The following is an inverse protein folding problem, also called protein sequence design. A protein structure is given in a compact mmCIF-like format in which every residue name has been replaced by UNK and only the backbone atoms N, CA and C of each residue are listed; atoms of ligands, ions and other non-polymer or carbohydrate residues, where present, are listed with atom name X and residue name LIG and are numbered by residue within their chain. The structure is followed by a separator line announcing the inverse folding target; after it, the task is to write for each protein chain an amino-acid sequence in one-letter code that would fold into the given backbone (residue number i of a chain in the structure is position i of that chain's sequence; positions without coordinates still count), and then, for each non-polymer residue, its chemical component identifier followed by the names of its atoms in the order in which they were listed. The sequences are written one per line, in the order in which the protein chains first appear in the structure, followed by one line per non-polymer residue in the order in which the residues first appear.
data_IF_934370249551
#
_entry.id   IF_934370249551
#
_cell.length_a   1.000
_cell.length_b   1.000
_cell.length_c   1.000
_cell.angle_alpha   90.00
_cell.angle_beta   90.00
_cell.angle_gamma   90.00
#
_symmetry.space_group_name_H-M   'P 1'
#
loop_
_entity.id
_entity.type
_entity.pdbx_description
1 polymer ?
#
# COMPACT_ATOMS: atom_id res chain seq x y z
N UNK A 1 -16.89 7.03 21.72
CA UNK A 1 -17.75 6.71 20.67
C UNK A 1 -18.15 7.40 19.90
N UNK A 2 -17.68 7.04 18.53
CA UNK A 2 -18.26 8.11 17.50
C UNK A 2 -19.38 7.89 17.18
N UNK A 3 -20.80 9.40 16.46
CA UNK A 3 -21.68 9.18 16.12
C UNK A 3 -21.55 9.33 14.66
N UNK A 4 -22.08 8.61 14.30
CA UNK A 4 -22.61 8.63 12.57
C UNK A 4 -23.95 9.97 12.81
N UNK A 5 -24.72 10.23 13.93
CA UNK A 5 -25.77 10.78 13.76
C UNK A 5 -25.24 12.29 12.77
N UNK A 6 -26.56 12.35 11.64
CA UNK A 6 -26.11 13.73 11.06
C UNK A 6 -25.41 13.54 9.37
N UNK A 7 -24.52 12.86 9.34
CA UNK A 7 -24.18 12.25 8.57
C UNK A 7 -24.76 11.34 7.30
N UNK A 8 -24.79 11.91 6.04
CA UNK A 8 -25.35 11.06 5.07
C UNK A 8 -24.14 10.67 4.01
N UNK A 9 -24.80 9.42 3.13
CA UNK A 9 -23.80 8.90 2.33
C UNK A 9 -23.05 9.39 1.28
N UNK A 10 -23.69 10.56 0.95
CA UNK A 10 -22.93 11.59 0.11
C UNK A 10 -21.87 12.10 0.47
N UNK A 11 -21.42 12.20 2.22
CA UNK A 11 -20.24 12.86 2.50
C UNK A 11 -19.37 12.20 2.86
N UNK A 12 -19.51 10.71 2.06
CA UNK A 12 -18.53 9.85 2.02
C UNK A 12 -18.10 9.82 0.75
N UNK A 13 -16.64 10.36 0.47
CA UNK A 13 -15.89 10.45 -0.45
C UNK A 13 -15.08 9.09 -0.96
N UNK A 14 -14.54 8.52 0.80
CA UNK A 14 -13.97 7.01 0.21
C UNK A 14 -14.86 6.18 0.62
N UNK A 15 -15.60 4.87 0.24
CA UNK A 15 -16.43 3.86 0.62
C UNK A 15 -16.10 2.91 0.74
N UNK A 16 -14.70 2.44 0.58
CA UNK A 16 -14.09 1.16 -0.09
C UNK A 16 -12.71 1.00 0.37
N UNK A 17 -12.29 0.77 1.88
CA UNK A 17 -10.98 0.80 2.39
C UNK A 17 -10.28 -0.46 2.20
N UNK A 18 -8.75 -0.54 1.62
CA UNK A 18 -8.39 -1.73 1.99
C UNK A 18 -7.11 -1.05 2.99
N UNK A 19 -6.62 -2.32 4.21
CA UNK A 19 -5.85 -2.60 4.89
C UNK A 19 -4.78 -3.54 4.39
N UNK A 20 -3.36 -3.04 4.65
CA UNK A 20 -2.30 -4.05 5.01
C UNK A 20 -2.56 -4.65 6.47
N UNK A 21 -2.55 -5.85 6.56
CA UNK A 21 -1.93 -6.26 7.87
C UNK A 21 -0.77 -6.32 8.88
N UNK A 22 0.72 -6.38 8.45
CA UNK A 22 1.78 -6.04 8.83
C UNK A 22 1.88 -4.36 8.60
N UNK A 23 2.11 -3.93 10.13
CA UNK A 23 2.96 -2.32 10.15
C UNK A 23 2.00 -1.45 10.21
N UNK A 24 0.69 -1.76 9.71
CA UNK A 24 -0.48 -0.96 9.04
C UNK A 24 -1.49 -1.46 10.74
N UNK A 25 -2.05 -2.52 10.95
CA UNK A 25 -3.03 -3.00 12.06
C UNK A 25 -2.20 -3.98 12.82
N UNK A 26 -1.19 -4.58 12.56
CA UNK A 26 -0.81 -5.20 13.69
C UNK A 26 0.86 -4.71 13.46
N UNK A 27 1.76 -5.01 14.36
CA UNK A 27 3.06 -5.19 14.25
C UNK A 27 3.80 -5.80 13.33
N UNK A 28 5.42 -5.29 12.73
CA UNK A 28 5.20 -6.01 11.28
C UNK A 28 6.82 -5.59 11.60
N UNK A 29 7.75 -5.47 10.37
CA UNK A 29 9.26 -5.33 10.43
C UNK A 29 9.73 -4.40 10.18
N UNK A 30 8.72 -2.97 10.52
CA UNK A 30 8.95 -1.83 10.63
C UNK A 30 8.76 -1.55 11.91
N UNK A 31 7.26 -1.96 11.92
CA UNK A 31 7.03 -1.21 13.78
C UNK A 31 7.19 -2.77 15.02
N UNK A 32 7.67 -2.54 15.98
CA UNK A 32 7.96 -3.42 16.98
C UNK A 32 6.79 -3.71 18.43
N UNK A 33 6.40 -1.98 18.33
CA UNK A 33 5.85 -1.80 19.74
C UNK A 33 4.20 -2.38 19.37
N UNK A 34 3.79 -2.93 20.40
CA UNK A 34 2.42 -3.30 20.88
C UNK A 34 1.60 -1.98 20.79
N UNK A 35 1.99 -0.72 21.39
CA UNK A 35 0.96 0.32 22.12
C UNK A 35 -0.29 0.72 20.80
N UNK A 36 -0.35 -0.14 19.68
CA UNK A 36 -0.86 0.58 18.62
C UNK A 36 -2.04 -0.17 18.49
N UNK A 37 -1.86 -0.96 19.39
CA UNK A 37 -3.58 -2.03 18.92
C UNK A 37 -4.66 -1.52 19.56
N UNK A 38 -4.77 -0.68 20.66
CA UNK A 38 -5.99 0.20 21.02
C UNK A 38 -6.45 1.06 20.13
N UNK A 39 -5.48 2.02 19.41
CA UNK A 39 -5.78 2.86 18.16
C UNK A 39 -6.34 1.99 17.56
N UNK A 40 -5.80 1.22 16.76
CA UNK A 40 -6.38 0.26 15.44
C UNK A 40 -7.51 -0.37 16.01
N UNK A 41 -7.93 -0.77 17.12
CA UNK A 41 -9.64 -1.46 17.92
C UNK A 41 -10.00 -0.13 17.53
N UNK A 42 -10.10 1.27 18.25
CA UNK A 42 -11.19 2.58 18.20
C UNK A 42 -11.19 2.38 16.37
N UNK A 43 -10.45 2.82 15.50
CA UNK A 43 -10.71 2.55 14.28
C UNK A 43 -11.69 1.92 13.77
N UNK A 44 -11.05 -0.03 13.75
CA UNK A 44 -11.61 -0.46 13.29
C UNK A 44 -13.46 -1.13 13.60
N UNK A 45 -13.67 -0.13 15.02
CA UNK A 45 -14.80 -0.39 15.85
C UNK A 45 -15.95 0.92 14.98
N UNK A 46 -15.03 2.29 14.99
CA UNK A 46 -16.12 3.29 14.22
C UNK A 46 -16.12 2.92 12.49
N UNK A 47 -15.19 2.56 11.77
CA UNK A 47 -15.08 1.44 10.26
C UNK A 47 -16.44 1.02 10.41
N UNK A 48 -16.57 -0.18 11.73
CA UNK A 48 -18.12 -1.30 12.01
C UNK A 48 -19.02 -0.31 11.28
N UNK A 49 -19.33 0.83 12.29
CA UNK A 49 -20.48 1.51 12.78
C UNK A 49 -20.41 1.75 11.49
N UNK A 50 -19.52 2.48 10.34
CA UNK A 50 -19.55 2.91 8.66
C UNK A 50 -20.98 2.08 7.97
N UNK A 51 -20.34 0.69 7.91
CA UNK A 51 -20.30 -0.22 7.27
C UNK A 51 -22.06 -0.92 7.77
N UNK A 52 -22.42 -0.71 9.33
CA UNK A 52 -23.78 -0.45 9.57
C UNK A 52 -24.81 0.36 8.78
N UNK A 53 -23.96 1.37 8.66
CA UNK A 53 -25.10 2.60 8.56
C UNK A 53 -25.05 3.39 6.81
N UNK A 54 -24.13 3.04 6.66
CA UNK A 54 -23.76 3.69 4.67
C UNK A 54 -23.64 2.16 4.08
N UNK A 55 -23.12 2.48 3.07
CA UNK A 55 -23.04 1.60 1.60
C UNK A 55 -21.49 1.77 1.71
N UNK A 56 -20.51 0.95 2.84
CA UNK A 56 -19.49 1.13 3.16
C UNK A 56 -18.69 -0.19 3.30
N UNK A 57 -17.31 -0.21 2.62
CA UNK A 57 -16.52 -1.83 3.07
C UNK A 57 -15.55 -2.03 3.11
N UNK A 58 -14.71 -2.11 4.20
CA UNK A 58 -13.38 -2.54 5.20
C UNK A 58 -12.95 -3.80 4.09
N UNK A 59 -12.10 -4.19 3.71
CA UNK A 59 -10.82 -4.67 3.14
C UNK A 59 -10.19 -5.26 3.82
N UNK A 60 -9.05 -6.33 4.20
CA UNK A 60 -7.83 -6.90 4.76
C UNK A 60 -7.29 -7.17 3.54
N UNK A 61 -5.92 -7.09 3.44
CA UNK A 61 -5.08 -7.74 2.86
C UNK A 61 -3.91 -8.14 3.16
N UNK A 62 -3.94 -9.71 3.26
CA UNK A 62 -2.31 -10.54 3.61
C UNK A 62 -1.67 -10.69 2.39
N UNK A 63 -0.45 -10.52 2.76
CA UNK A 63 0.48 -10.81 1.28
C UNK A 63 1.19 -12.27 1.97
N UNK A 64 0.76 -13.00 3.08
CA UNK A 64 1.38 -14.97 3.19
C UNK A 64 -0.02 -15.31 2.40
N UNK A 65 0.39 -16.83 2.33
CA UNK A 65 -0.84 -18.03 2.29
C UNK A 65 -1.26 -17.51 3.62
N UNK A 66 -2.95 -18.19 3.28
CA UNK A 66 -4.01 -17.96 3.39
C UNK A 66 -4.23 -18.99 5.28
N UNK A 67 -3.29 -20.07 5.61
CA UNK A 67 -2.96 -20.88 6.60
C UNK A 67 -2.26 -19.88 7.61
N UNK A 68 -0.95 -18.77 6.99
CA UNK A 68 -0.30 -18.33 8.11
C UNK A 68 -1.17 -16.81 8.32
N UNK A 69 -1.97 -16.25 6.86
CA UNK A 69 -2.74 -15.27 7.55
C UNK A 69 -3.40 -15.46 8.47
N UNK A 70 -4.09 -16.41 8.76
CA UNK A 70 -4.88 -17.03 9.20
C UNK A 70 -4.58 -16.86 11.09
N UNK A 71 -3.33 -17.72 10.71
CA UNK A 71 -2.33 -17.55 12.04
C UNK A 71 -2.08 -16.40 12.46
N UNK A 72 -1.75 -15.48 12.26
CA UNK A 72 -1.44 -14.23 12.57
C UNK A 72 -2.36 -13.04 12.91
N UNK A 73 -3.44 -13.56 12.37
CA UNK A 73 -4.96 -12.88 12.60
C UNK A 73 -5.59 -13.33 14.19
N UNK A 74 -5.21 -14.47 14.17
CA UNK A 74 -5.10 -15.62 15.46
C UNK A 74 -4.85 -14.52 16.71
N UNK A 75 -3.65 -14.97 16.44
CA UNK A 75 -2.21 -14.07 17.14
C UNK A 75 -2.27 -12.82 17.68
N UNK A 76 -3.49 -11.78 16.27
CA UNK A 76 -3.54 -10.20 16.66
C UNK A 76 -4.86 -10.13 17.26
N UNK A 77 -5.20 -10.63 18.72
CA UNK A 77 -6.18 -10.84 19.35
C UNK A 77 -7.16 -9.87 18.63
N UNK A 78 -8.03 -9.72 18.10
CA UNK A 78 -9.94 -9.01 17.90
C UNK A 78 -8.95 -8.49 16.29
N UNK A 79 -8.38 -8.41 15.81
CA UNK A 79 -8.33 -7.55 14.58
C UNK A 79 -9.17 -8.14 13.25
N UNK A 80 -8.98 -9.70 13.01
CA UNK A 80 -9.82 -10.32 12.46
C UNK A 80 -11.48 -10.70 12.70
N UNK A 81 -12.28 -10.30 13.97
CA UNK A 81 -13.23 -9.91 14.02
C UNK A 81 -13.79 -8.81 13.68
N UNK A 82 -13.17 -7.88 13.20
CA UNK A 82 -13.90 -6.59 12.75
C UNK A 82 -14.28 -6.51 11.42
N UNK A 83 -13.69 -7.49 10.69
CA UNK A 83 -13.77 -8.05 9.17
C UNK A 83 -14.55 -9.25 8.93
N UNK A 84 -15.25 -8.83 8.14
CA UNK A 84 -15.91 -10.20 6.99
C UNK A 84 -15.26 -11.38 6.45
N UNK A 85 -15.30 -12.24 6.80
CA UNK A 85 -14.22 -13.72 6.49
C UNK A 85 -14.32 -13.13 4.30
N UNK A 86 -15.08 -12.99 3.61
CA UNK A 86 -15.12 -12.81 2.56
C UNK A 86 -14.60 -11.72 2.08
N UNK A 87 -14.07 -10.66 2.85
CA UNK A 87 -13.46 -9.41 2.48
C UNK A 87 -11.74 -9.26 3.17
N UNK A 88 -11.54 -10.63 3.52
CA UNK A 88 -10.05 -10.89 3.56
C UNK A 88 -9.46 -11.88 2.50
N UNK A 89 -8.27 -10.85 2.25
CA UNK A 89 -7.61 -11.80 0.95
C UNK A 89 -6.28 -12.39 1.36
N UNK A 90 -6.02 -13.26 0.64
CA UNK A 90 -4.67 -13.87 1.05
C UNK A 90 -4.45 -14.35 0.03
N UNK A 91 -3.14 -14.99 -0.54
CA UNK A 91 -2.50 -15.55 -1.41
C UNK A 91 -3.07 -16.70 -1.29
N UNK A 92 -3.31 -17.36 -2.34
CA UNK A 92 -4.35 -18.38 -2.74
C UNK A 92 -3.51 -19.47 -3.76
N UNK A 93 -3.65 -20.88 -3.55
CA UNK A 93 -3.54 -21.75 -5.01
C UNK A 93 -3.33 -20.79 -6.13
N UNK A 94 -5.15 -20.79 -6.37
CA UNK A 94 -5.62 -20.13 -8.00
C UNK A 94 -4.65 -19.26 -8.11
N UNK A 95 -4.31 -17.96 -7.59
CA UNK A 95 -3.13 -17.15 -7.55
C UNK A 95 -1.59 -17.32 -7.92
N UNK A 96 -1.11 -18.16 -7.43
CA UNK A 96 0.14 -18.82 -7.44
C UNK A 96 0.13 -19.96 -9.32
N UNK A 97 -0.70 -20.58 -9.83
CA UNK A 97 -1.35 -20.84 -10.53
C UNK A 97 -1.49 -20.26 -11.61
N UNK A 98 -2.16 -18.93 -11.88
CA UNK A 98 -2.50 -17.98 -12.46
C UNK A 98 -1.20 -16.85 -12.68
N UNK A 99 -0.15 -17.06 -11.91
CA UNK A 99 1.27 -16.23 -12.71
C UNK A 99 1.64 -16.84 -13.46
N UNK A 100 2.33 -16.03 -14.19
CA UNK A 100 3.29 -16.57 -15.15
C UNK A 100 4.30 -17.32 -14.49
N UNK A 101 4.82 -18.87 -15.85
CA UNK A 101 5.63 -19.72 -14.89
C UNK A 101 6.58 -19.51 -14.70
N UNK A 102 7.72 -18.71 -15.22
CA UNK A 102 8.49 -17.78 -14.44
C UNK A 102 8.27 -17.55 -13.24
N UNK A 103 7.56 -16.65 -12.70
CA UNK A 103 7.31 -16.00 -11.75
C UNK A 103 6.80 -16.84 -10.55
N UNK A 104 6.11 -18.00 -11.26
CA UNK A 104 5.38 -18.67 -10.58
C UNK A 104 6.82 -20.13 -9.65
N UNK A 105 7.54 -20.16 -10.71
CA UNK A 105 8.50 -20.88 -10.15
C UNK A 105 9.70 -20.11 -8.76
N UNK A 106 10.02 -18.85 -9.43
CA UNK A 106 10.39 -18.27 -8.53
C UNK A 106 9.79 -17.37 -6.92
N UNK A 107 8.67 -17.48 -7.15
CA UNK A 107 7.55 -17.43 -5.69
C UNK A 107 7.83 -18.69 -4.64
N UNK A 108 7.66 -20.19 -5.64
CA UNK A 108 7.90 -21.21 -5.11
C UNK A 108 9.02 -21.35 -4.20
N UNK A 109 10.39 -21.07 -5.21
CA UNK A 109 11.42 -21.75 -5.23
C UNK A 109 11.58 -20.20 -3.69
N UNK A 110 11.10 -19.20 -3.38
CA UNK A 110 11.92 -18.56 -2.59
C UNK A 110 10.76 -18.76 -1.25
N UNK A 111 9.35 -19.78 -1.21
CA UNK A 111 8.79 -19.89 -0.41
C UNK A 111 9.49 -21.25 0.48
N UNK A 112 9.85 -21.96 -0.54
CA UNK A 112 10.72 -23.46 -0.29
C UNK A 112 12.15 -23.00 0.89
N UNK A 113 13.03 -21.93 0.43
CA UNK A 113 13.87 -21.34 1.33
C UNK A 113 13.18 -20.31 2.34
N UNK A 114 12.07 -19.45 2.63
CA UNK A 114 11.87 -19.09 3.58
C UNK A 114 10.08 -19.28 3.43
N UNK A 115 9.18 -19.91 4.03
CA UNK A 115 8.11 -20.54 4.78
C UNK A 115 7.40 -19.12 5.27
N UNK A 116 7.66 -17.91 5.51
CA UNK A 116 7.48 -16.77 5.74
C UNK A 116 7.55 -15.56 4.60
N UNK A 117 7.27 -16.16 3.51
CA UNK A 117 7.72 -15.53 2.43
C UNK A 117 6.52 -14.24 1.97
N UNK A 118 6.65 -13.03 1.83
CA UNK A 118 5.20 -12.45 1.55
C UNK A 118 5.36 -11.88 0.09
N UNK A 119 3.77 -12.44 -0.70
CA UNK A 119 4.29 -11.90 -2.26
C UNK A 119 3.36 -10.27 -2.34
N UNK A 120 3.67 -9.35 -1.72
CA UNK A 120 3.34 -8.00 -1.47
C UNK A 120 2.73 -7.56 -2.61
N UNK A 121 2.64 -8.28 -4.21
CA UNK A 121 2.53 -7.93 -5.36
C UNK A 121 1.23 -8.30 -5.16
N UNK A 122 0.60 -9.42 -4.97
CA UNK A 122 -0.39 -10.14 -4.86
C UNK A 122 -1.97 -8.97 -4.54
N UNK A 123 -1.34 -8.12 -3.35
CA UNK A 123 -2.55 -7.04 -2.52
C UNK A 123 -2.84 -6.08 -4.22
N UNK A 124 -2.01 -5.55 -5.04
CA UNK A 124 -2.33 -5.24 -6.33
C UNK A 124 -3.55 -6.30 -6.85
N UNK A 125 -3.51 -7.49 -6.93
CA UNK A 125 -4.20 -8.20 -7.55
C UNK A 125 -5.51 -8.42 -6.80
N UNK A 126 -5.20 -8.44 -5.87
CA UNK A 126 -6.74 -8.35 -5.25
C UNK A 126 -7.31 -7.42 -5.25
N UNK A 127 -6.44 -6.10 -5.38
CA UNK A 127 -7.61 -4.95 -5.08
C UNK A 127 -8.18 -4.77 -6.56
N UNK A 128 -7.39 -5.27 -7.84
CA UNK A 128 -7.68 -5.04 -9.31
C UNK A 128 -8.83 -5.89 -9.54
N UNK A 129 -8.90 -6.88 -9.20
CA UNK A 129 -10.34 -8.18 -9.04
C UNK A 129 -11.38 -7.66 -8.09
N UNK A 130 -11.37 -6.86 -7.51
CA UNK A 130 -12.39 -6.55 -6.37
C UNK A 130 -12.90 -5.49 -7.00
N UNK A 131 -11.82 -4.49 -7.35
CA UNK A 131 -12.75 -3.28 -8.00
C UNK A 131 -13.15 -3.32 -9.75
N UNK A 132 -12.75 -4.50 -10.35
CA UNK A 132 -13.60 -5.02 -11.53
C UNK A 132 -14.61 -5.48 -11.15
N UNK A 133 -15.20 -5.95 -10.26
CA UNK A 133 -16.06 -6.79 -10.00
C UNK A 133 -17.33 -5.95 -8.88
N UNK A 134 -17.00 -5.38 -8.01
CA UNK A 134 -17.84 -4.51 -6.94
C UNK A 134 -18.49 -3.23 -7.38
N UNK A 135 -18.53 -2.66 -8.60
CA UNK A 135 -19.35 -1.87 -9.20
C UNK A 135 -18.57 -0.19 -8.50
N UNK A 136 -17.73 -0.64 -7.50
CA UNK A 136 -17.40 0.79 -6.46
C UNK A 136 -16.13 1.08 -7.19
N UNK A 137 -16.55 2.85 -7.97
CA UNK A 137 -15.49 3.54 -8.40
C UNK A 137 -14.74 3.62 -8.02
N UNK A 138 -13.17 3.47 -8.54
CA UNK A 138 -11.70 3.38 -8.14
C UNK A 138 -11.26 4.89 -7.08
N UNK A 139 -11.58 5.95 -7.68
CA UNK A 139 -11.77 7.02 -6.82
C UNK A 139 -12.70 7.13 -5.40
N UNK A 140 -13.42 6.24 -5.23
CA UNK A 140 -13.88 5.86 -4.00
C UNK A 140 -13.24 4.87 -3.30
N UNK A 141 -12.21 4.19 -3.80
CA UNK A 141 -11.19 3.15 -2.64
C UNK A 141 -9.81 3.87 -2.40
N UNK A 142 -9.83 3.31 -1.26
CA UNK A 142 -8.14 3.77 -0.80
C UNK A 142 -7.37 2.64 -0.19
N UNK A 143 -6.51 2.43 -0.51
CA UNK A 143 -5.02 1.35 0.31
C UNK A 143 -4.72 2.08 1.14
N UNK A 144 -4.45 1.43 2.74
CA UNK A 144 -3.87 2.13 3.68
C UNK A 144 -3.21 1.36 3.89
N UNK A 145 -1.46 1.85 3.46
CA UNK A 145 -0.17 1.11 4.09
C UNK A 145 0.69 1.61 4.36
N UNK A 146 1.83 0.92 3.61
CA UNK A 146 3.30 1.69 4.92
C UNK A 146 4.30 1.83 4.37
N UNK A 147 4.50 0.91 3.08
CA UNK A 147 5.72 1.09 1.95
C UNK A 147 5.77 1.66 0.84
N UNK A 148 6.54 2.34 0.51
CA UNK A 148 6.48 3.34 -0.87
C UNK A 148 6.47 2.58 -1.95
N UNK A 149 7.07 1.28 -2.29
CA UNK A 149 7.56 0.89 -3.17
C UNK A 149 6.01 0.11 -3.69
N UNK A 150 5.76 -1.20 -2.52
CA UNK A 150 4.64 -2.09 -2.91
C UNK A 150 2.93 -1.38 -2.82
N UNK A 151 3.03 -0.42 -1.37
CA UNK A 151 1.40 0.03 -1.22
C UNK A 151 1.33 1.50 -1.88
N UNK A 152 2.28 2.38 -2.14
CA UNK A 152 2.93 3.48 -3.03
C UNK A 152 2.87 3.44 -4.31
N UNK A 153 3.96 2.86 -5.15
CA UNK A 153 4.20 2.97 -5.95
C UNK A 153 3.35 2.30 -7.08
N UNK A 154 3.40 0.69 -6.50
CA UNK A 154 2.69 -0.20 -6.86
C UNK A 154 1.09 0.16 -7.07
N UNK A 155 0.42 0.54 -5.97
CA UNK A 155 -0.92 1.00 -6.31
C UNK A 155 -1.47 1.67 -7.50
N UNK A 156 -0.35 3.01 -7.34
CA UNK A 156 -0.64 4.04 -8.43
C UNK A 156 -0.40 3.47 -9.73
N UNK A 157 0.66 2.36 -10.06
CA UNK A 157 0.17 1.96 -11.45
C UNK A 157 -0.02 1.06 -11.83
N UNK A 158 -0.77 -0.35 -11.05
CA UNK A 158 -1.42 -1.18 -11.40
C UNK A 158 -2.56 -1.20 -11.04
N UNK A 159 -3.09 -1.22 -9.54
CA UNK A 159 -4.81 -0.98 -9.29
C UNK A 159 -5.52 0.39 -9.57
N UNK A 160 -4.46 1.55 -9.44
CA UNK A 160 -5.23 2.63 -9.72
C UNK A 160 -5.94 3.41 -9.04
N UNK A 161 -6.02 3.00 -7.81
CA UNK A 161 -7.06 3.82 -6.38
C UNK A 161 -6.16 4.94 -5.57
N UNK A 162 -6.57 5.26 -5.45
CA UNK A 162 -6.02 5.80 -4.15
C UNK A 162 -5.75 5.53 -3.23
N UNK A 163 -4.24 5.45 -2.42
CA UNK A 163 -3.45 5.15 -1.05
C UNK A 163 -3.35 6.33 -0.47
N UNK A 164 -2.90 5.90 0.88
CA UNK A 164 -2.52 6.41 2.08
C UNK A 164 -1.34 5.62 2.95
N UNK A 165 -0.44 6.78 3.38
CA UNK A 165 0.46 5.68 4.20
C UNK A 165 0.58 5.75 5.60
N UNK A 166 0.48 4.97 6.32
CA UNK A 166 0.51 5.18 8.02
C UNK A 166 2.25 5.78 8.26
N UNK A 167 2.27 6.81 8.56
CA UNK A 167 3.37 8.01 9.06
C UNK A 167 4.31 7.14 10.17
N UNK A 168 3.78 6.73 11.25
CA UNK A 168 4.64 6.03 11.96
C UNK A 168 5.61 4.60 11.39
N UNK A 169 5.03 4.29 10.41
CA UNK A 169 5.48 3.12 9.85
C UNK A 169 6.04 2.74 8.61
N UNK A 170 5.94 4.00 8.14
CA UNK A 170 6.60 4.81 6.69
C UNK A 170 7.64 3.84 6.60
N UNK A 171 7.89 3.10 5.54
CA UNK A 171 8.96 2.40 5.21
C UNK A 171 9.36 2.32 3.33
N UNK A 172 10.71 1.88 2.85
CA UNK A 172 10.86 2.12 1.76
C UNK A 172 11.62 0.64 1.79
N UNK A 173 10.92 -0.30 1.18
CA UNK A 173 11.61 -1.76 1.33
C UNK A 173 12.02 -2.30 2.75
N UNK A 174 10.95 -1.87 3.39
CA UNK A 174 11.01 -2.56 4.66
C UNK A 174 12.14 -1.57 5.88
N UNK A 175 12.76 -0.62 5.17
CA UNK A 175 13.64 0.17 6.20
C UNK A 175 12.92 2.09 6.21
N UNK A 176 13.52 2.77 7.41
CA UNK A 176 12.64 3.65 7.68
C UNK A 176 13.07 4.12 6.00
N UNK A 177 12.36 5.21 5.49
CA UNK A 177 12.55 6.31 4.64
C UNK A 177 13.41 7.69 4.77
N UNK A 178 14.65 7.94 4.19
CA UNK A 178 15.56 9.20 4.83
C UNK A 178 14.44 10.27 4.83
N UNK A 179 13.58 10.39 3.97
CA UNK A 179 12.88 11.72 3.92
C UNK A 179 11.43 11.49 3.17
N UNK A 180 10.30 12.43 4.05
CA UNK A 180 8.76 12.44 3.46
C UNK A 180 8.89 12.94 2.12
N UNK A 181 7.76 12.34 1.51
CA UNK A 181 7.73 12.54 -0.28
C UNK A 181 6.49 13.71 -0.09
N UNK A 182 6.95 14.97 -0.74
CA UNK A 182 5.81 15.56 -0.39
C UNK A 182 4.58 15.42 -1.25
N UNK A 183 3.46 15.46 -1.59
CA UNK A 183 2.23 15.36 -2.11
C UNK A 183 1.53 14.13 -1.91
N UNK A 184 2.13 13.72 -1.04
CA UNK A 184 1.40 12.49 -0.64
C UNK A 184 0.64 12.36 0.46
N UNK A 185 -0.37 11.50 0.70
CA UNK A 185 -1.61 11.15 1.99
C UNK A 185 -0.66 10.45 2.77
N UNK A 186 -0.25 11.16 4.19
CA UNK A 186 0.11 10.32 5.10
C UNK A 186 -0.90 10.84 6.65
N UNK A 187 -0.84 8.99 7.21
CA UNK A 187 -1.69 9.15 8.14
C UNK A 187 -1.05 8.72 9.34
N UNK A 188 -1.77 9.44 10.90
CA UNK A 188 -1.27 9.16 11.67
C UNK A 188 -1.90 7.80 11.73
N UNK A 189 -2.01 6.52 12.82
CA UNK A 189 -2.73 5.55 13.54
C UNK A 189 -3.76 5.97 14.15
N UNK A 190 -4.50 7.00 14.08
CA UNK A 190 -5.55 7.47 14.64
C UNK A 190 -6.77 7.75 14.33
N UNK A 191 -7.94 7.75 14.42
CA UNK A 191 -9.42 7.81 14.18
C UNK A 191 -9.59 9.06 13.13
N UNK A 192 -9.12 10.46 13.87
CA UNK A 192 -9.46 11.54 13.30
C UNK A 192 -8.75 11.67 11.65
N UNK A 193 -7.78 11.15 11.63
CA UNK A 193 -7.06 11.13 10.48
C UNK A 193 -7.90 9.95 9.28
N UNK A 194 -8.45 9.04 10.13
CA UNK A 194 -9.15 8.00 8.62
C UNK A 194 -10.36 8.15 8.40
N UNK A 195 -11.05 9.60 9.71
CA UNK A 195 -12.08 9.97 9.18
C UNK A 195 -12.11 10.64 8.26
N UNK A 196 -10.94 12.09 8.29
CA UNK A 196 -10.59 13.01 7.40
C UNK A 196 -10.52 12.16 5.46
N UNK A 197 -9.96 11.56 6.37
CA UNK A 197 -9.40 10.42 4.44
C UNK A 197 -11.24 9.93 3.94
N UNK A 198 -11.76 9.22 4.96
CA UNK A 198 -13.14 8.99 4.20
C UNK A 198 -13.55 10.08 3.80
N UNK A 199 -13.81 11.41 5.00
CA UNK A 199 -14.11 12.50 4.24
C UNK A 199 -13.72 13.04 2.94
N UNK A 200 -12.62 12.37 2.15
CA UNK A 200 -11.99 13.19 1.28
C UNK A 200 -11.21 14.70 1.63
N UNK A 201 -10.99 14.76 3.18
CA UNK A 201 -10.62 15.82 3.62
C UNK A 201 -8.89 16.36 3.62
N UNK A 202 -8.33 15.09 2.98
CA UNK A 202 -6.91 15.31 2.76
C UNK A 202 -6.57 16.15 1.35
N UNK A 203 -5.83 17.04 1.59
CA UNK A 203 -5.09 17.92 -0.13
C UNK A 203 -5.46 16.52 -0.82
N UNK A 204 -5.55 16.42 -2.65
CA UNK A 204 -5.66 15.64 -3.49
C UNK A 204 -3.93 15.34 -3.25
N UNK A 205 -3.84 14.19 -3.82
CA UNK A 205 -2.29 14.17 -3.72
C UNK A 205 -1.65 14.54 -5.33
N UNK A 206 -0.42 14.54 -5.23
CA UNK A 206 0.41 15.54 -6.32
C UNK A 206 1.60 14.69 -6.20
N UNK A 207 1.69 13.91 -7.19
CA UNK A 207 2.28 12.46 -7.17
C UNK A 207 4.30 13.01 -8.07
N UNK A 208 4.21 14.22 -8.54
CA UNK A 208 5.35 14.68 -9.33
C UNK A 208 6.61 14.58 -9.02
N UNK A 209 6.88 14.38 -7.50
CA UNK A 209 7.87 14.08 -6.28
C UNK A 209 8.16 12.71 -6.32
N UNK A 210 7.25 11.73 -6.09
CA UNK A 210 7.21 10.43 -5.69
C UNK A 210 7.50 9.79 -7.14
N UNK A 211 6.72 10.26 -8.46
CA UNK A 211 7.38 9.51 -9.17
C UNK A 211 8.60 9.82 -10.24
N UNK A 212 9.11 11.28 -9.68
CA UNK A 212 10.20 11.77 -9.72
C UNK A 212 11.48 10.56 -8.28
N UNK A 213 11.08 10.33 -7.83
CA UNK A 213 11.61 9.55 -6.32
C UNK A 213 11.84 8.18 -7.04
N UNK A 214 10.80 7.41 -7.46
CA UNK A 214 10.70 6.19 -7.36
C UNK A 214 11.30 6.26 -9.38
N UNK A 215 11.29 6.93 -10.04
CA UNK A 215 12.36 6.68 -11.21
C UNK A 215 13.99 7.02 -10.56
N UNK A 216 14.01 8.07 -10.18
CA UNK A 216 15.94 7.84 -9.66
C UNK A 216 16.04 6.94 -8.78
N UNK A 217 15.26 5.99 -8.03
CA UNK A 217 15.94 4.94 -7.38
C UNK A 217 15.98 3.59 -8.22
N UNK A 218 14.94 3.48 -9.25
CA UNK A 218 15.15 2.02 -10.30
C UNK A 218 16.15 2.74 -10.95
N UNK A 219 16.06 3.90 -11.38
CA UNK A 219 17.54 4.54 -12.79
C UNK A 219 18.85 3.76 -11.87
N UNK A 220 18.73 3.98 -10.90
CA UNK A 220 20.31 4.22 -9.83
C UNK A 220 20.07 2.56 -9.69
N UNK A 221 18.91 1.64 -9.72
CA UNK A 221 19.40 0.00 -9.33
C UNK A 221 19.33 -0.41 -10.90
N UNK A 222 19.36 0.13 -12.09
CA UNK A 222 19.30 -0.95 -13.49
C UNK A 222 20.53 -0.36 -13.83
N UNK A 223 20.86 1.15 -13.99
CA UNK A 223 21.88 1.46 -14.61
C UNK A 223 23.62 1.54 -13.53
N UNK A 224 23.29 1.83 -12.31
CA UNK A 224 24.33 1.73 -11.62
C UNK A 224 24.62 2.88 -11.45
N UNK A 225 25.35 3.63 -10.16
CA UNK A 225 25.79 5.43 -10.13
C UNK A 225 27.17 5.10 -11.03
N UNK A 226 27.79 3.89 -11.88
CA UNK A 226 28.88 4.23 -12.72
C UNK A 226 28.75 4.50 -13.96
N UNK A 227 27.74 4.58 -14.97
CA UNK A 227 27.09 4.97 -16.17
C UNK A 227 26.43 6.39 -16.21
N UNK A 228 26.28 7.18 -15.15
CA UNK A 228 25.85 8.82 -15.19
C UNK A 228 27.19 8.89 -15.75
N UNK A 229 28.39 9.09 -15.04
CA UNK A 229 29.61 9.88 -15.02
C UNK A 229 30.19 9.29 -16.28
N UNK A 230 29.92 8.24 -16.77
CA UNK A 230 30.30 8.61 -17.98
C UNK A 230 30.07 8.89 -19.33
N UNK A 231 28.60 8.99 -19.61
CA UNK A 231 27.80 10.01 -20.29
C UNK A 231 27.83 11.27 -20.34
N UNK A 232 28.51 11.56 -19.18
CA UNK A 232 28.78 13.64 -18.90
C UNK A 232 30.18 13.49 -19.45
N UNK A 233 30.75 12.62 -19.92
CA UNK A 233 32.51 12.80 -20.23
C UNK A 233 32.35 12.76 -21.81
N UNK A 234 31.08 12.06 -22.38
CA UNK A 234 30.91 11.63 -23.64
C UNK A 234 30.52 12.74 -24.79
N UNK A 235 29.52 13.68 -24.20
CA UNK A 235 29.27 15.13 -24.93
C UNK A 235 30.34 15.50 -25.79
N UNK A 236 30.64 15.23 -26.64
CA UNK A 236 31.94 16.81 -27.35
C UNK A 236 31.27 17.87 -27.19
N UNK A 237 32.36 19.03 -26.58
CA UNK A 237 31.93 20.24 -26.67
C UNK A 237 32.25 20.78 -27.66
N UNK A 238 30.96 21.01 -28.11
CA UNK A 238 30.29 22.11 -28.84
C UNK A 238 31.27 23.37 -29.06
N UNK A 239 31.90 23.83 -29.66
CA UNK A 239 33.24 24.69 -28.86
C UNK A 239 34.54 24.80 -29.72
N UNK A 240 35.34 23.32 -30.12
CA UNK A 240 36.53 23.49 -30.76
C UNK A 240 36.07 23.02 -32.45
N UNK A 241 35.77 24.07 -33.20
CA UNK A 241 36.20 24.08 -34.86
C UNK A 241 37.16 25.25 -35.10
N UNK A 242 37.99 24.78 -34.84
CA UNK A 242 39.01 25.78 -35.40
C UNK A 242 39.01 26.24 -37.02
N UNK A 243 39.02 27.25 -37.11
CA UNK A 243 39.16 28.07 -38.38
C UNK A 243 40.51 28.26 -38.70
N UNK A 244 41.01 27.31 -39.59
CA UNK A 244 42.32 27.87 -40.49
C UNK A 244 41.96 28.75 -41.37
N UNK A 245 42.50 29.71 -41.22
CA UNK A 245 43.03 30.77 -42.86
C UNK A 245 44.06 30.13 -43.71
#
# INVERSE_FOLDING_TARGET
MFSVKGIRQEQLKKTCLFFCLGDVLVPGQVQSKADAFGKVREILENLSHLEDAFDFEKHLLVSSSQTRALERLQAASGVSGHFRQARIHSVTGSYVEGMEKLDRQRYLTQLEKDPEFKDEYFKQVAITNYATVSGIPRERMVLIGHDLWTDGYYTRLVSKIDFALVKDSLSERNQPPQEMIGGLTYLKRAWPDVWKLVLGKFPAPRYGAFDAFCYGRMRKQLIGDKIVSGLVNRLPRIGEASVKL
#
